data_IF_305509111840
#
_entry.id   IF_305509111840
#
_cell.length_a   1.000
_cell.length_b   1.000
_cell.length_c   1.000
_cell.angle_alpha   90.00
_cell.angle_beta   90.00
_cell.angle_gamma   90.00
#
_symmetry.space_group_name_H-M   'P 1'
#
loop_
_entity.id
_entity.type
_entity.pdbx_description
1 polymer ?
#
# COMPACT_ATOMS: atom_id res chain seq x y z
N UNK A 1 15.91 -15.54 -11.03
CA UNK A 1 14.70 -16.35 -11.96
C UNK A 1 13.86 -15.75 -10.98
N UNK A 2 12.99 -15.99 -9.99
CA UNK A 2 11.33 -15.76 -9.33
C UNK A 2 11.13 -14.29 -9.63
N UNK A 3 12.30 -13.75 -8.78
CA UNK A 3 12.37 -11.71 -9.06
C UNK A 3 11.92 -11.52 -10.31
N UNK A 4 12.68 -11.93 -11.09
CA UNK A 4 12.37 -11.36 -12.92
C UNK A 4 10.90 -11.97 -13.31
N UNK A 5 10.58 -12.77 -12.76
CA UNK A 5 8.87 -13.25 -13.31
C UNK A 5 8.27 -12.10 -12.93
N UNK A 6 8.28 -12.18 -11.66
CA UNK A 6 7.61 -10.97 -10.56
C UNK A 6 7.74 -9.81 -11.44
N UNK A 7 8.64 -9.06 -11.68
CA UNK A 7 9.07 -7.76 -11.93
C UNK A 7 8.34 -8.03 -13.86
N UNK A 8 8.48 -9.11 -14.50
CA UNK A 8 7.80 -9.28 -15.62
C UNK A 8 6.14 -9.10 -15.68
N UNK A 9 5.69 -10.15 -14.80
CA UNK A 9 3.95 -9.77 -14.54
C UNK A 9 3.77 -8.67 -14.16
N UNK A 10 4.52 -8.35 -12.90
CA UNK A 10 3.95 -6.45 -12.13
C UNK A 10 4.03 -5.56 -13.57
N UNK A 11 4.94 -5.58 -14.76
CA UNK A 11 4.90 -4.80 -16.16
C UNK A 11 4.69 -4.75 -17.44
N UNK A 12 3.36 -6.04 -17.24
CA UNK A 12 2.99 -6.80 -18.36
C UNK A 12 2.26 -5.87 -19.19
N UNK A 13 1.06 -5.06 -17.90
CA UNK A 13 0.35 -4.41 -18.06
C UNK A 13 -1.02 -5.05 -18.36
N UNK A 14 -0.62 -6.80 -18.10
CA UNK A 14 -2.30 -7.19 -17.72
C UNK A 14 -2.56 -7.44 -16.77
N UNK A 15 -3.85 -6.81 -16.13
CA UNK A 15 -4.54 -6.46 -15.19
C UNK A 15 -4.93 -7.72 -14.47
N UNK A 16 -4.98 -9.44 -14.99
CA UNK A 16 -5.23 -10.33 -14.35
C UNK A 16 -3.93 -11.24 -13.96
N UNK A 17 -2.91 -10.62 -14.56
CA UNK A 17 -1.54 -11.19 -13.94
C UNK A 17 -1.07 -10.33 -12.46
N UNK A 18 -1.56 -9.16 -12.92
CA UNK A 18 -0.86 -8.63 -11.49
C UNK A 18 -1.71 -9.19 -10.44
N UNK A 19 -3.13 -8.91 -10.79
CA UNK A 19 -4.03 -9.38 -9.60
C UNK A 19 -3.88 -10.68 -8.75
N UNK A 20 -3.39 -11.77 -10.01
CA UNK A 20 -3.15 -13.00 -9.36
C UNK A 20 -1.65 -12.73 -8.32
N UNK A 21 -1.08 -12.08 -9.07
CA UNK A 21 0.58 -12.07 -8.02
C UNK A 21 0.44 -10.95 -7.06
N UNK A 22 -0.49 -10.12 -6.61
CA UNK A 22 -1.26 -8.86 -5.70
C UNK A 22 -1.77 -9.92 -4.57
N UNK A 23 -2.73 -11.16 -5.34
CA UNK A 23 -3.47 -11.95 -4.34
C UNK A 23 -2.86 -13.22 -3.68
N UNK A 24 -1.66 -13.62 -4.63
CA UNK A 24 -1.11 -14.75 -4.32
C UNK A 24 0.26 -13.96 -3.50
N UNK A 25 0.60 -13.00 -3.25
CA UNK A 25 1.96 -12.28 -2.34
C UNK A 25 1.27 -12.10 -0.73
N UNK A 26 2.26 -13.33 -0.35
CA UNK A 26 2.76 -13.14 1.32
C UNK A 26 3.06 -12.12 1.76
N UNK A 27 2.67 -11.57 2.78
CA UNK A 27 3.90 -10.28 3.50
C UNK A 27 5.09 -10.03 3.79
N UNK A 28 5.59 -11.64 4.72
CA UNK A 28 6.19 -12.22 4.69
C UNK A 28 7.60 -12.09 3.49
N UNK A 29 7.35 -12.13 2.34
CA UNK A 29 8.23 -11.98 1.44
C UNK A 29 9.28 -10.75 1.67
N UNK A 30 8.66 -9.06 1.55
CA UNK A 30 9.25 -8.44 2.25
C UNK A 30 10.27 -8.10 3.26
N UNK A 31 9.53 -9.02 4.25
CA UNK A 31 11.01 -9.00 5.35
C UNK A 31 11.76 -9.80 5.49
N UNK A 32 12.36 -10.27 4.64
CA UNK A 32 13.36 -11.12 3.90
C UNK A 32 14.77 -10.59 3.57
N UNK A 33 14.41 -8.80 3.34
CA UNK A 33 15.65 -7.85 2.76
C UNK A 33 16.29 -8.48 1.73
N UNK A 34 16.09 -9.46 1.12
CA UNK A 34 17.04 -10.08 -0.19
C UNK A 34 17.81 -8.60 -0.75
N UNK A 35 19.18 -8.32 -0.92
CA UNK A 35 19.57 -7.63 -1.86
C UNK A 35 18.98 -7.16 -3.01
N UNK A 36 18.74 -8.21 -4.11
CA UNK A 36 17.69 -8.14 -5.38
C UNK A 36 16.82 -7.84 -5.20
N UNK A 37 15.48 -7.66 -3.72
CA UNK A 37 14.25 -7.74 -3.83
C UNK A 37 13.77 -6.27 -3.92
N UNK A 38 15.00 -4.86 -3.42
CA UNK A 38 14.54 -4.08 -3.17
C UNK A 38 13.83 -3.32 -4.87
N UNK A 39 14.40 -3.63 -6.10
CA UNK A 39 13.86 -3.34 -7.16
C UNK A 39 12.42 -3.92 -7.30
N UNK A 40 11.54 -4.60 -6.42
CA UNK A 40 10.18 -5.13 -6.15
C UNK A 40 9.35 -4.26 -5.75
N UNK A 41 9.89 -3.39 -4.59
CA UNK A 41 9.54 -2.77 -3.58
C UNK A 41 8.72 -1.32 -4.26
N UNK A 42 9.58 -0.87 -4.73
CA UNK A 42 8.34 0.36 -5.88
C UNK A 42 7.10 -0.13 -6.69
N UNK A 43 7.74 -1.64 -7.71
CA UNK A 43 6.83 -1.81 -8.56
C UNK A 43 5.27 -2.29 -7.99
N UNK A 44 5.99 -3.40 -6.25
CA UNK A 44 4.54 -3.91 -5.63
C UNK A 44 3.69 -2.30 -5.19
N UNK A 45 4.42 -1.64 -4.48
CA UNK A 45 4.11 -0.10 -4.46
C UNK A 45 2.87 0.34 -4.97
N UNK A 46 3.44 0.47 -6.41
CA UNK A 46 2.88 1.04 -7.60
C UNK A 46 1.05 0.25 -7.94
N UNK A 47 1.87 -0.88 -8.35
CA UNK A 47 0.67 -1.69 -7.92
C UNK A 47 -0.64 -1.95 -7.03
N UNK A 48 -0.53 -1.43 -5.97
CA UNK A 48 -1.02 -2.40 -5.07
C UNK A 48 -1.93 -0.79 -4.74
N UNK A 49 -1.08 0.65 -4.90
CA UNK A 49 -1.53 1.73 -5.17
C UNK A 49 -2.71 1.93 -6.37
N UNK A 50 -2.61 1.32 -7.30
CA UNK A 50 -3.46 1.08 -8.56
C UNK A 50 -4.64 0.38 -8.30
N UNK A 51 -4.27 -0.91 -7.39
CA UNK A 51 -5.53 -1.83 -7.20
C UNK A 51 -6.11 -1.00 -5.98
N UNK A 52 -5.88 -0.33 -5.05
CA UNK A 52 -6.18 0.20 -3.61
C UNK A 52 -7.09 1.59 -4.12
N UNK A 53 -7.41 1.74 -5.84
CA UNK A 53 -7.69 2.77 -6.04
C UNK A 53 -8.83 2.33 -6.72
N UNK A 54 -9.22 1.31 -7.31
CA UNK A 54 -10.24 0.64 -8.16
C UNK A 54 -11.64 0.12 -7.54
N UNK A 55 -12.47 0.18 -8.22
CA UNK A 55 -13.67 -0.25 -7.27
C UNK A 55 -13.63 -1.66 -6.84
N UNK A 56 -14.49 -2.62 -5.65
CA UNK A 56 -14.12 -3.72 -5.22
C UNK A 56 -14.56 -4.39 -6.13
N UNK A 57 -15.48 -4.31 -7.07
CA UNK A 57 -15.64 -5.19 -8.27
C UNK A 57 -15.80 -4.71 -9.84
N UNK A 58 -14.75 -5.50 -10.82
CA UNK A 58 -14.99 -4.72 -12.00
C UNK A 58 -15.04 -6.01 -12.79
N UNK A 59 -16.19 -5.46 -13.69
CA UNK A 59 -15.84 -6.42 -15.27
C UNK A 59 -16.28 -7.94 -14.43
N UNK A 60 -17.04 -8.17 -13.75
CA UNK A 60 -17.55 -9.98 -13.09
C UNK A 60 -16.27 -10.17 -12.10
N UNK A 61 -15.20 -9.53 -11.65
CA UNK A 61 -14.45 -9.99 -10.96
C UNK A 61 -14.18 -9.51 -9.35
N UNK A 62 -13.90 -9.83 -8.43
CA UNK A 62 -13.45 -9.29 -7.06
C UNK A 62 -11.93 -8.50 -7.33
N UNK A 63 -11.79 -7.68 -6.86
CA UNK A 63 -10.28 -6.99 -7.01
C UNK A 63 -9.99 -7.38 -5.66
N UNK A 64 -8.42 -8.07 -6.02
CA UNK A 64 -7.47 -8.15 -4.65
C UNK A 64 -7.31 -6.54 -3.85
N UNK A 65 -8.20 -6.48 -3.09
CA UNK A 65 -7.70 -4.86 -2.44
C UNK A 65 -7.16 -5.28 -1.01
N UNK A 66 -7.98 -6.09 -0.92
CA UNK A 66 -7.51 -6.56 1.17
C UNK A 66 -5.91 -6.94 1.04
N UNK A 67 -5.41 -7.80 -0.21
CA UNK A 67 -3.94 -7.65 0.15
C UNK A 67 -2.98 -6.99 -0.34
N UNK A 68 -3.58 -6.36 -1.56
CA UNK A 68 -2.74 -5.19 -2.01
C UNK A 68 -2.80 -4.02 -1.03
N UNK A 69 -3.87 -3.71 0.07
CA UNK A 69 -3.58 -2.53 1.29
C UNK A 69 -2.86 -3.09 2.01
N UNK A 70 -2.55 -4.78 2.35
CA UNK A 70 -2.11 -5.23 3.10
C UNK A 70 -0.57 -5.27 2.99
N UNK A 71 -0.08 -5.38 2.01
CA UNK A 71 0.97 -5.11 1.41
C UNK A 71 1.96 -3.77 1.87
N UNK A 72 0.77 -2.63 1.10
CA UNK A 72 0.96 -1.60 1.22
C UNK A 72 1.03 -0.74 2.97
N UNK A 73 0.59 -1.85 3.31
CA UNK A 73 0.54 -1.73 5.09
C UNK A 73 1.89 -2.31 5.41
N UNK A 74 2.73 -3.29 4.93
CA UNK A 74 3.60 -3.72 5.32
C UNK A 74 4.97 -2.80 4.46
N UNK A 75 4.97 -2.07 3.72
CA UNK A 75 5.96 -1.29 2.83
C UNK A 75 6.13 -0.26 3.24
N UNK A 76 5.29 0.48 4.92
CA UNK A 76 5.26 1.69 4.84
C UNK A 76 6.43 2.52 5.75
N UNK A 77 7.10 1.35 6.74
CA UNK A 77 8.39 1.55 7.32
C UNK A 77 9.99 1.45 5.90
N UNK A 78 9.92 0.70 5.06
CA UNK A 78 10.59 0.98 3.68
C UNK A 78 11.15 1.83 3.28
N UNK A 79 10.47 2.94 3.26
CA UNK A 79 10.74 4.33 2.71
C UNK A 79 12.15 4.68 3.52
N UNK A 80 11.99 4.68 5.03
CA UNK A 80 12.74 5.16 5.84
C UNK A 80 14.37 4.39 5.74
N UNK A 81 14.28 3.01 5.85
CA UNK A 81 15.59 2.34 5.30
C UNK A 81 16.51 3.04 4.34
N UNK A 82 15.91 3.23 2.94
CA UNK A 82 16.48 3.52 1.97
C UNK A 82 16.72 5.07 1.36
N UNK A 83 17.88 5.77 0.93
CA UNK A 83 18.06 7.08 0.52
C UNK A 83 17.53 7.49 -0.76
N UNK A 84 17.48 6.41 -1.50
CA UNK A 84 16.98 6.03 -3.26
C UNK A 84 17.21 4.59 -3.44
N UNK A 85 15.91 4.35 -4.05
CA UNK A 85 15.64 3.09 -5.04
C UNK A 85 15.81 3.22 -5.92
N UNK A 86 15.83 1.97 -6.75
CA UNK A 86 15.48 1.85 -8.16
C UNK A 86 14.68 1.22 -8.60
N UNK A 87 14.05 1.93 -9.34
CA UNK A 87 12.49 1.36 -10.36
C UNK A 87 12.74 1.04 -11.54
N UNK A 88 12.33 -0.58 -11.71
CA UNK A 88 12.26 -0.92 -13.19
C UNK A 88 11.46 -0.25 -13.77
N UNK A 89 11.61 0.57 -15.03
CA UNK A 89 10.60 0.87 -15.79
C UNK A 89 10.44 -0.04 -17.38
N UNK A 90 9.27 -0.43 -17.44
CA UNK A 90 9.08 -0.74 -19.00
C UNK A 90 9.55 0.17 -20.58
N UNK A 91 10.81 0.07 -20.57
CA UNK A 91 11.08 1.13 -21.15
C UNK A 91 11.42 -0.13 -22.69
N UNK A 92 10.83 0.00 -23.69
CA UNK A 92 10.95 -0.43 -24.96
C UNK A 92 11.65 -1.93 -25.21
N UNK A 93 11.27 -2.77 -23.79
CA UNK A 93 12.21 -4.17 -23.65
C UNK A 93 13.51 -4.56 -22.74
N UNK A 94 13.66 -2.98 -22.47
CA UNK A 94 15.38 -3.26 -20.97
C UNK A 94 14.60 -2.60 -20.26
N UNK A 95 15.01 -3.21 -18.98
CA UNK A 95 14.73 -3.19 -17.53
C UNK A 95 15.82 -2.21 -17.21
N UNK A 96 15.31 -0.79 -17.79
CA UNK A 96 16.36 -0.01 -16.84
C UNK A 96 15.69 0.42 -15.56
N UNK A 97 16.70 0.45 -14.20
CA UNK A 97 16.29 1.33 -13.34
C UNK A 97 16.25 2.98 -13.30
N UNK A 98 14.98 3.75 -12.69
CA UNK A 98 15.41 4.61 -12.94
C UNK A 98 15.34 5.43 -11.20
N UNK A 99 16.29 6.03 -10.70
CA UNK A 99 15.67 6.41 -9.35
C UNK A 99 14.59 6.98 -9.10
N UNK A 100 14.08 6.67 -7.80
CA UNK A 100 12.84 6.90 -7.30
C UNK A 100 12.94 7.35 -5.81
N UNK A 101 13.15 9.03 -5.62
CA UNK A 101 13.60 9.24 -4.20
C UNK A 101 12.65 8.83 -2.64
N UNK A 102 13.08 8.72 -1.92
CA UNK A 102 12.26 8.27 -0.35
C UNK A 102 10.87 8.74 -0.37
N UNK A 103 10.76 10.32 -0.62
CA UNK A 103 10.03 11.29 -0.24
C UNK A 103 8.82 10.74 -1.22
N UNK A 104 9.24 10.67 -2.42
CA UNK A 104 8.19 10.63 -3.44
C UNK A 104 7.34 8.79 -2.83
N UNK A 105 8.20 7.58 -3.00
CA UNK A 105 7.51 6.20 -2.32
C UNK A 105 6.64 6.86 -1.09
N UNK A 106 6.99 7.22 -0.17
CA UNK A 106 6.56 7.52 1.15
C UNK A 106 5.41 7.97 0.68
N UNK A 107 5.32 9.35 -0.23
CA UNK A 107 4.11 10.19 -0.03
C UNK A 107 3.20 9.25 -1.03
N UNK A 108 3.50 8.42 -2.01
CA UNK A 108 2.27 8.03 -2.46
C UNK A 108 2.04 7.01 -1.91
N UNK A 109 2.48 6.26 -0.59
CA UNK A 109 2.36 5.04 0.54
C UNK A 109 1.11 5.63 0.99
N UNK A 110 1.60 6.93 1.75
CA UNK A 110 0.91 7.99 2.56
C UNK A 110 -0.72 7.82 2.18
N UNK A 111 -0.47 8.69 0.97
CA UNK A 111 -1.81 9.47 -0.06
C UNK A 111 -2.64 8.51 0.00
N UNK A 112 -2.41 6.96 -0.17
CA UNK A 112 -3.52 5.92 -0.79
C UNK A 112 -3.93 5.31 0.32
N UNK A 113 -3.40 5.00 1.28
CA UNK A 113 -3.79 4.27 2.63
C UNK A 113 -5.10 5.55 3.41
N UNK A 114 -4.53 6.61 3.49
CA UNK A 114 -5.79 8.00 3.38
C UNK A 114 -6.31 8.02 2.72
N UNK A 115 -6.23 8.10 1.38
CA UNK A 115 -7.95 7.33 0.94
C UNK A 115 -8.16 6.69 1.26
N UNK A 116 -7.99 5.41 0.93
CA UNK A 116 -8.31 3.82 1.71
C UNK A 116 -9.29 3.98 2.84
N UNK A 117 -8.30 4.34 3.96
CA UNK A 117 -8.60 4.67 5.46
C UNK A 117 -10.52 5.88 5.33
N UNK A 118 -10.69 6.40 4.54
CA UNK A 118 -11.85 7.19 4.56
C UNK A 118 -13.07 6.88 3.70
N UNK A 119 -12.54 6.04 2.65
CA UNK A 119 -13.33 6.35 1.55
C UNK A 119 -13.80 5.16 1.12
N UNK A 120 -13.15 4.22 1.07
CA UNK A 120 -13.39 2.67 1.06
C UNK A 120 -14.77 2.02 1.52
N UNK A 121 -15.17 1.62 0.74
CA UNK A 121 -16.66 0.43 1.28
C UNK A 121 -16.62 -0.53 1.86
N UNK A 122 -15.31 -1.36 1.68
CA UNK A 122 -14.76 -2.42 2.66
C UNK A 122 -14.86 -1.90 3.97
N UNK A 123 -15.12 -2.50 5.03
CA UNK A 123 -14.79 -2.18 6.61
C UNK A 123 -13.29 -2.90 6.78
N UNK A 124 -12.96 -4.02 6.09
CA UNK A 124 -11.89 -4.96 6.42
C UNK A 124 -10.70 -3.83 5.72
N UNK A 125 -10.80 -3.30 4.19
CA UNK A 125 -9.99 -2.26 3.69
C UNK A 125 -9.77 -1.27 4.32
N UNK A 126 -10.63 -0.29 5.35
CA UNK A 126 -9.77 0.59 5.95
C UNK A 126 -9.73 0.24 7.41
N UNK A 127 -9.95 -1.08 7.81
CA UNK A 127 -9.11 -0.98 8.97
C UNK A 127 -7.62 -1.49 8.89
N UNK A 128 -7.51 -2.15 7.61
CA UNK A 128 -6.07 -2.58 7.06
C UNK A 128 -5.16 -1.35 7.02
N UNK A 129 -5.94 -0.26 6.54
CA UNK A 129 -5.55 1.10 6.15
C UNK A 129 -5.10 2.03 7.10
N UNK A 130 -5.87 2.07 7.86
CA UNK A 130 -5.63 2.38 9.47
C UNK A 130 -4.61 1.78 10.24
N UNK A 131 -4.33 0.51 10.24
CA UNK A 131 -3.34 -0.37 10.48
C UNK A 131 -1.87 0.20 10.26
N UNK A 132 -2.00 0.15 8.68
CA UNK A 132 -0.96 1.23 7.70
C UNK A 132 -0.11 2.18 8.45
N UNK A 133 -1.32 3.21 8.11
CA UNK A 133 -1.28 4.68 9.01
C UNK A 133 -0.51 4.54 10.52
N UNK A 134 -0.82 3.72 11.62
CA UNK A 134 -0.51 3.92 12.74
C UNK A 134 0.80 2.72 12.79
N UNK A 135 1.33 2.40 11.94
CA UNK A 135 2.56 1.54 12.46
C UNK A 135 3.39 3.00 11.58
N UNK A 136 3.20 3.56 10.42
CA UNK A 136 3.55 4.36 9.75
C UNK A 136 4.18 6.02 10.83
N UNK A 137 3.27 5.76 11.60
CA UNK A 137 2.95 6.72 12.62
C UNK A 137 4.80 6.33 13.49
N UNK A 138 4.10 5.04 14.59
CA UNK A 138 5.38 4.52 14.81
C UNK A 138 7.14 4.57 14.69
N UNK A 139 6.73 4.78 13.47
CA UNK A 139 8.44 4.70 12.37
C UNK A 139 8.37 6.15 12.35
N UNK A 140 7.36 6.85 12.04
CA UNK A 140 8.12 8.15 11.86
C UNK A 140 8.64 9.00 13.77
N UNK A 141 8.25 8.40 14.61
CA UNK A 141 8.27 8.72 15.75
C UNK A 141 9.15 8.26 16.61
N UNK A 142 9.84 6.88 15.70
CA UNK A 142 11.44 6.43 16.12
C UNK A 142 12.19 6.85 15.34
N UNK A 143 11.96 7.97 14.23
CA UNK A 143 12.99 8.47 13.49
C UNK A 143 13.25 9.86 13.59
N UNK A 144 12.31 10.53 14.79
CA UNK A 144 12.49 11.55 15.60
C UNK A 144 12.59 13.11 14.07
N UNK A 145 11.60 12.47 13.67
CA UNK A 145 11.51 13.53 12.71
C UNK A 145 10.27 14.91 12.87
N UNK A 146 11.29 15.99 13.11
CA UNK A 146 10.60 17.17 13.93
C UNK A 146 9.81 18.03 12.84
N UNK A 147 10.28 17.99 11.48
CA UNK A 147 8.75 17.84 10.77
C UNK A 147 7.67 17.47 9.97
N UNK A 148 7.68 16.18 11.21
CA UNK A 148 6.78 15.18 10.86
C UNK A 148 5.56 15.97 11.39
N UNK A 149 4.25 15.84 10.91
CA UNK A 149 2.63 16.31 11.28
C UNK A 149 2.22 15.29 12.44
N UNK A 150 3.02 15.08 13.47
CA UNK A 150 2.60 13.46 13.88
C UNK A 150 1.52 14.31 14.91
N UNK A 151 1.18 15.18 15.39
CA UNK A 151 0.32 15.62 16.09
C UNK A 151 -1.07 15.73 15.28
N UNK A 152 -1.28 16.97 13.81
CA UNK A 152 -2.39 16.90 13.09
C UNK A 152 -2.77 14.72 12.76
N UNK A 153 -1.52 14.20 12.15
CA UNK A 153 -1.78 13.13 12.41
C UNK A 153 -2.86 11.86 12.93
N UNK A 154 -2.19 11.82 14.19
CA UNK A 154 -2.62 11.39 15.29
C UNK A 154 -4.37 11.54 15.46
N UNK A 155 -4.62 13.46 15.24
CA UNK A 155 -5.96 13.61 15.18
C UNK A 155 -6.85 12.90 13.98
N UNK A 156 -6.14 12.87 12.84
CA UNK A 156 -6.76 12.29 11.77
C UNK A 156 -6.95 10.77 11.94
N UNK A 157 -6.45 9.49 12.51
CA UNK A 157 -6.69 8.77 13.20
C UNK A 157 -7.85 8.24 13.94
N UNK A 158 -7.47 9.28 14.92
CA UNK A 158 -9.06 8.97 16.27
C UNK A 158 -9.77 9.36 15.43
N UNK A 159 -10.04 10.56 14.10
CA UNK A 159 -11.24 10.74 13.90
C UNK A 159 -12.17 9.94 12.96
N UNK A 160 -10.93 9.26 12.30
CA UNK A 160 -11.35 7.72 11.69
C UNK A 160 -11.51 6.90 12.45
N UNK A 161 -11.26 6.81 13.23
CA UNK A 161 -12.05 5.99 14.27
C UNK A 161 -13.20 6.06 15.10
N UNK A 162 -13.36 7.40 15.47
CA UNK A 162 -14.57 7.86 15.80
C UNK A 162 -15.66 7.55 14.36
N UNK A 163 -15.40 7.97 13.35
CA UNK A 163 -16.33 7.68 12.05
C UNK A 163 -16.92 6.49 11.96
N UNK A 164 -15.95 5.43 12.03
CA UNK A 164 -16.23 3.89 11.78
C UNK A 164 -17.23 3.50 12.94
N UNK A 165 -16.93 4.17 14.33
CA UNK A 165 -17.37 3.57 15.03
C UNK A 165 -19.00 3.60 15.29
N UNK A 166 -19.19 5.16 14.34
CA UNK A 166 -20.08 5.72 14.60
C UNK A 166 -21.54 4.94 13.34
N UNK A 167 -20.34 4.52 12.45
CA UNK A 167 -21.47 3.61 11.68
C UNK A 167 -21.81 2.39 11.69
N UNK A 168 -20.74 1.70 12.51
CA UNK A 168 -21.59 0.47 13.17
C UNK A 168 -22.56 0.58 14.08
N UNK A 169 -22.70 1.37 14.86
CA UNK A 169 -23.76 1.82 15.59
C UNK A 169 -25.46 2.08 14.48
N UNK A 170 -24.98 2.39 13.67
CA UNK A 170 -26.56 2.85 12.83
C UNK A 170 -27.05 1.98 11.81
N UNK A 171 -25.82 0.75 11.44
CA UNK A 171 -26.20 -0.34 10.87
C UNK A 171 -26.99 -1.43 11.71
N UNK A 172 -26.79 -1.62 12.87
CA UNK A 172 -27.22 -2.19 14.27
C UNK A 172 -28.56 -1.92 14.81
N UNK A 173 -28.60 -0.67 14.30
CA UNK A 173 -30.29 0.00 14.82
C UNK A 173 -31.38 -0.14 13.39
N UNK A 174 -30.53 -0.43 12.29
CA UNK A 174 -31.93 -0.54 11.27
C UNK A 174 -32.14 -2.00 10.80
N UNK A 175 -31.89 -2.70 11.72
CA UNK A 175 -32.67 -4.32 11.46
C UNK A 175 -33.86 -4.29 12.28
N UNK A 176 -34.54 -3.82 12.62
CA UNK A 176 -35.77 -3.90 13.00
C UNK A 176 -37.25 -3.64 12.23
#
# INVERSE_FOLDING_TARGET
MFLLIISQGLLSGDEDVIYVIISSCKVEFFHRCWPSSTLLLPLFTSACCEIGQKPNFVDGKTIPKVEALTILSSLVCFPNHFEQLDVLTNKEKDFTPVPMDRTSLKRMIMRDLIKASQNDVMLESREIALCGLAIFLCEELKHQRTESPIRPFLLFIVECLQGQSKKRTSVAEGEH
#
